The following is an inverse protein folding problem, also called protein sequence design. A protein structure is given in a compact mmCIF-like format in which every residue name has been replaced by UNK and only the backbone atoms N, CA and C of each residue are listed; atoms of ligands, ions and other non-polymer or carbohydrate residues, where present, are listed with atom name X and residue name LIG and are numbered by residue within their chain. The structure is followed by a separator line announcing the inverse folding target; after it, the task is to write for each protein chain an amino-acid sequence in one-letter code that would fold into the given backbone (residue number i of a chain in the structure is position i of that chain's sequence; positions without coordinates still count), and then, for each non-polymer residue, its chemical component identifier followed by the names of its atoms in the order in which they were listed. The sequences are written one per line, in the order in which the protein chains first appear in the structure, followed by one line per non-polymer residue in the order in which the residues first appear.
data_IF_712994333565
#
_entry.id   IF_712994333565
#
_cell.length_a   1.000
_cell.length_b   1.000
_cell.length_c   1.000
_cell.angle_alpha   90.00
_cell.angle_beta   90.00
_cell.angle_gamma   90.00
#
_symmetry.space_group_name_H-M   'P 1'
#
loop_
_entity.id
_entity.type
_entity.pdbx_description
1 polymer ?
#
# COMPACT_ATOMS: atom_id res chain seq x y z
N UNK A 1 -17.43 10.90 -2.85
CA UNK A 1 -15.56 10.52 -2.76
C UNK A 1 -14.91 11.53 -1.75
N UNK A 2 -14.14 11.37 -0.74
CA UNK A 2 -13.51 12.08 -0.78
C UNK A 2 -12.17 12.72 -1.26
N UNK A 3 -11.96 13.87 -1.82
CA UNK A 3 -10.60 14.20 -2.40
C UNK A 3 -9.84 13.61 -1.81
N UNK A 4 -8.48 13.52 -2.43
CA UNK A 4 -7.63 12.93 -1.94
C UNK A 4 -6.28 14.18 -1.99
N UNK A 5 -5.50 14.71 -0.87
CA UNK A 5 -4.39 15.46 -1.39
C UNK A 5 -3.50 15.24 -1.77
N UNK A 6 -3.38 13.81 -1.60
CA UNK A 6 -1.97 13.15 -2.71
C UNK A 6 -2.42 13.50 -3.97
N UNK A 7 -3.53 13.28 -4.78
CA UNK A 7 -3.70 13.49 -6.06
C UNK A 7 -3.00 14.96 -6.60
N UNK A 8 -2.83 15.96 -6.12
CA UNK A 8 -2.30 16.66 -6.42
C UNK A 8 -0.41 16.53 -6.93
N UNK A 9 -0.38 16.02 -5.80
CA UNK A 9 1.26 15.63 -5.47
C UNK A 9 1.53 14.01 -7.13
N UNK A 10 0.60 13.39 -7.30
CA UNK A 10 1.00 12.74 -8.08
C UNK A 10 0.49 13.74 -9.49
N UNK A 11 -0.07 14.23 -9.77
CA UNK A 11 -0.59 14.62 -11.13
C UNK A 11 0.68 15.29 -11.31
N UNK A 12 1.55 16.22 -10.16
CA UNK A 12 2.66 17.19 -10.35
C UNK A 12 3.68 16.34 -10.78
N UNK A 13 4.17 15.07 -9.93
CA UNK A 13 4.77 14.10 -10.45
C UNK A 13 4.81 13.34 -11.83
N UNK A 14 3.95 13.51 -12.57
CA UNK A 14 3.25 12.52 -13.97
C UNK A 14 3.69 13.42 -14.88
N UNK A 15 3.91 14.79 -14.48
CA UNK A 15 5.23 15.77 -15.67
C UNK A 15 6.18 15.71 -15.67
N UNK A 16 6.85 15.27 -14.86
CA UNK A 16 8.26 15.17 -14.76
C UNK A 16 9.08 13.66 -14.59
N UNK A 17 7.78 12.23 -14.44
CA UNK A 17 8.19 11.33 -14.29
C UNK A 17 7.72 10.22 -14.97
N UNK A 18 7.96 9.14 -16.26
CA UNK A 18 6.96 8.31 -17.27
C UNK A 18 6.44 7.75 -16.15
N UNK A 19 6.76 7.14 -14.70
CA UNK A 19 6.21 6.49 -14.06
C UNK A 19 5.94 6.95 -12.54
N UNK A 20 4.45 6.99 -11.96
CA UNK A 20 4.58 7.12 -10.79
C UNK A 20 3.70 5.97 -9.62
N UNK A 21 4.60 5.56 -9.14
CA UNK A 21 4.21 4.28 -7.90
C UNK A 21 3.30 5.05 -6.56
N UNK A 22 2.19 4.22 -6.70
CA UNK A 22 1.12 4.76 -5.40
C UNK A 22 1.39 3.60 -4.45
N UNK A 23 2.11 3.53 -3.45
CA UNK A 23 2.28 2.71 -2.25
C UNK A 23 1.41 2.72 -0.89
N UNK A 24 1.41 2.18 -0.14
CA UNK A 24 0.66 2.28 0.96
C UNK A 24 -0.26 0.83 1.22
N UNK A 25 -0.45 0.91 2.78
CA UNK A 25 -1.80 -0.37 3.27
C UNK A 25 -2.65 -0.23 2.70
N UNK A 26 -3.22 -1.71 2.47
CA UNK A 26 -4.26 -2.57 2.26
C UNK A 26 -5.71 -1.51 2.61
N UNK A 27 -6.41 -1.29 1.50
CA UNK A 27 -7.67 -0.42 1.65
C UNK A 27 -7.68 1.35 1.92
N UNK A 28 -6.38 1.72 1.87
CA UNK A 28 -6.02 2.85 1.94
C UNK A 28 -6.36 3.74 0.78
N UNK A 29 -7.22 3.31 -0.34
CA UNK A 29 -7.26 3.86 -1.52
C UNK A 29 -7.11 3.97 -2.88
N UNK A 30 -5.26 3.72 -2.63
CA UNK A 30 -4.40 3.44 -4.15
C UNK A 30 -5.24 3.54 -5.23
N UNK A 31 -5.93 2.16 -5.57
CA UNK A 31 -6.92 1.60 -6.48
C UNK A 31 -7.46 3.00 -7.27
N UNK A 32 -8.60 3.36 -5.88
CA UNK A 32 -9.51 4.50 -6.23
C UNK A 32 -8.77 5.87 -6.56
N UNK A 33 -7.42 6.09 -6.25
CA UNK A 33 -7.14 7.37 -6.66
C UNK A 33 -6.12 7.22 -7.88
N UNK A 34 -5.52 6.07 -8.29
CA UNK A 34 -4.91 6.05 -9.30
C UNK A 34 -5.88 5.89 -10.65
N UNK A 35 -7.39 4.83 -10.62
CA UNK A 35 -8.23 5.25 -11.38
C UNK A 35 -8.91 6.66 -11.87
N UNK A 36 -8.89 7.25 -10.55
CA UNK A 36 -9.68 8.98 -10.66
C UNK A 36 -8.24 9.65 -11.58
N UNK A 37 -7.20 9.44 -11.41
CA UNK A 37 -6.21 10.23 -11.98
C UNK A 37 -6.13 10.10 -13.44
N UNK A 38 -5.94 8.78 -13.63
CA UNK A 38 -5.98 7.90 -15.08
C UNK A 38 -7.83 7.37 -15.72
N UNK A 39 -8.43 8.02 -15.38
CA UNK A 39 -9.97 7.68 -16.14
C UNK A 39 -10.46 7.36 -17.12
N UNK A 40 -9.11 8.48 -18.28
CA UNK A 40 -9.16 8.38 -19.14
C UNK A 40 -8.55 7.11 -20.11
N UNK A 41 -7.42 6.16 -19.00
CA UNK A 41 -6.63 5.76 -19.74
C UNK A 41 -6.80 3.92 -19.30
N UNK A 42 -6.47 2.73 -19.61
CA UNK A 42 -6.85 1.70 -19.08
C UNK A 42 -6.27 1.04 -18.18
N UNK A 43 -7.37 0.52 -17.37
CA UNK A 43 -6.67 -0.28 -15.12
C UNK A 43 -6.56 -1.60 -15.73
N UNK A 44 -5.78 -1.79 -15.22
CA UNK A 44 -5.10 -3.63 -15.21
C UNK A 44 -5.10 -3.63 -13.99
N UNK A 45 -5.91 -5.08 -13.29
CA UNK A 45 -5.17 -5.93 -12.21
C UNK A 45 -4.43 -6.78 -12.42
N UNK A 46 -3.37 -6.94 -11.98
CA UNK A 46 -2.27 -8.52 -11.51
C UNK A 46 -2.20 -9.50 -10.63
N UNK A 47 -4.15 -9.00 -10.03
CA UNK A 47 -4.26 -10.21 -9.20
C UNK A 47 -5.75 -11.18 -9.88
N UNK A 48 -5.88 -10.47 -11.33
CA UNK A 48 -6.51 -11.46 -11.81
C UNK A 48 -5.62 -12.41 -12.58
N UNK A 49 -5.94 -13.81 -12.36
CA UNK A 49 -5.03 -15.22 -13.04
C UNK A 49 -4.67 -14.98 -14.05
N UNK A 50 -6.01 -14.46 -15.12
CA UNK A 50 -5.54 -14.22 -16.68
C UNK A 50 -4.58 -13.18 -17.16
N UNK A 51 -4.60 -11.95 -16.63
CA UNK A 51 -3.81 -10.98 -16.54
C UNK A 51 -2.59 -11.48 -16.07
N UNK A 52 -2.46 -11.78 -14.76
CA UNK A 52 -1.46 -12.12 -14.52
C UNK A 52 -0.15 -12.93 -15.17
N UNK A 53 -0.91 -14.15 -15.91
CA UNK A 53 -0.54 -15.58 -16.73
C UNK A 53 0.16 -14.72 -17.86
N UNK A 54 -0.94 -13.47 -18.54
CA UNK A 54 -0.70 -13.20 -19.40
C UNK A 54 0.60 -11.67 -19.36
N UNK A 55 0.90 -11.22 -18.53
CA UNK A 55 2.02 -10.67 -18.26
C UNK A 55 3.11 -10.96 -17.52
N UNK A 56 3.15 -12.48 -17.26
CA UNK A 56 4.21 -13.20 -16.66
C UNK A 56 4.36 -14.17 -18.01
N UNK A 57 3.89 -14.55 -19.03
CA UNK A 57 4.40 -15.25 -19.91
C UNK A 57 4.73 -14.43 -21.04
N UNK A 58 4.13 -13.39 -21.72
CA UNK A 58 5.00 -12.40 -22.50
C UNK A 58 5.28 -11.25 -22.14
N UNK A 59 5.78 -10.43 -21.29
CA UNK A 59 5.66 -8.70 -20.52
C UNK A 59 5.67 -8.26 -22.16
N UNK A 60 6.86 -8.19 -23.02
CA UNK A 60 6.21 -7.47 -23.75
C UNK A 60 5.09 -6.97 -24.56
N UNK A 61 4.90 -7.83 -25.22
CA UNK A 61 3.52 -7.82 -25.38
C UNK A 61 2.33 -7.62 -24.81
N UNK A 62 2.57 -7.94 -23.97
CA UNK A 62 1.45 -7.56 -22.56
C UNK A 62 1.68 -5.91 -22.65
N UNK A 63 2.53 -5.26 -22.11
CA UNK A 63 2.49 -4.22 -21.99
C UNK A 63 2.38 -3.00 -23.71
N UNK A 64 2.62 -3.53 -25.18
CA UNK A 64 2.27 -3.18 -26.15
C UNK A 64 1.13 -2.84 -26.29
N UNK A 65 0.33 -4.09 -25.60
CA UNK A 65 -0.99 -3.12 -25.17
C UNK A 65 -1.33 -1.83 -25.13
N UNK A 66 -0.73 -1.30 -24.41
CA UNK A 66 -0.69 -0.01 -23.17
C UNK A 66 -0.01 0.89 -23.88
N UNK A 67 -0.08 1.37 -24.90
CA UNK A 67 1.13 2.75 -25.87
C UNK A 67 1.16 3.69 -25.27
N UNK A 68 -0.12 4.16 -24.51
CA UNK A 68 -0.32 5.09 -24.39
C UNK A 68 -0.52 5.44 -22.72
N UNK A 69 0.47 4.34 -22.31
CA UNK A 69 0.10 3.95 -20.99
C UNK A 69 -1.15 3.51 -20.25
N UNK A 70 -1.17 3.07 -18.68
CA UNK A 70 -1.53 2.76 -17.83
C UNK A 70 -1.57 2.44 -16.60
N UNK A 71 -2.39 2.44 -15.73
CA UNK A 71 -2.76 1.65 -14.26
C UNK A 71 -2.43 0.41 -14.45
N UNK A 72 -1.27 0.20 -13.96
CA UNK A 72 -0.91 -1.19 -13.41
C UNK A 72 -1.21 -1.30 -11.73
N UNK A 73 -2.27 -2.19 -11.57
CA UNK A 73 -2.51 -2.32 -10.14
C UNK A 73 -1.74 -3.67 -9.19
N UNK A 74 -1.13 -3.66 -8.04
CA UNK A 74 -0.50 -4.72 -7.49
C UNK A 74 0.61 -5.34 -8.11
N UNK A 75 1.30 -4.25 -8.35
CA UNK A 75 2.76 -4.55 -9.43
C UNK A 75 3.56 -5.77 -8.56
N UNK A 76 3.41 -5.62 -7.51
CA UNK A 76 4.10 -6.77 -6.56
C UNK A 76 4.20 -8.30 -7.43
N UNK A 77 2.86 -8.50 -7.70
CA UNK A 77 1.95 -9.72 -8.25
C UNK A 77 3.43 -10.01 -9.23
N UNK A 78 3.72 -9.26 -10.10
CA UNK A 78 4.69 -9.53 -11.53
C UNK A 78 5.87 -8.78 -11.42
N UNK A 79 7.13 -8.98 -10.24
CA UNK A 79 8.31 -8.09 -10.24
C UNK A 79 8.99 -8.13 -11.96
N UNK A 80 9.09 -9.20 -12.29
CA UNK A 80 9.67 -8.64 -13.65
C UNK A 80 9.13 -7.94 -14.95
N UNK A 81 8.13 -7.85 -14.89
CA UNK A 81 7.43 -6.68 -15.77
C UNK A 81 8.36 -5.31 -15.53
N UNK A 82 8.78 -4.84 -14.55
CA UNK A 82 9.82 -3.45 -13.99
C UNK A 82 10.88 -3.47 -14.78
N UNK A 83 11.56 -4.54 -14.82
CA UNK A 83 12.49 -4.75 -16.50
C UNK A 83 11.85 -4.21 -17.78
N UNK A 84 10.67 -4.77 -17.80
CA UNK A 84 10.17 -4.21 -19.26
C UNK A 84 9.49 -2.90 -19.51
N UNK A 85 9.14 -2.17 -18.21
CA UNK A 85 8.70 -0.80 -18.15
C UNK A 85 9.91 0.12 -18.42
N UNK A 86 11.14 -0.49 -17.83
CA UNK A 86 12.54 0.55 -17.80
C UNK A 86 12.43 0.92 -19.22
N UNK A 87 12.65 -0.71 -19.92
CA UNK A 87 13.01 -0.43 -21.49
C UNK A 87 12.04 0.29 -22.34
N UNK A 88 10.73 0.08 -21.81
CA UNK A 88 9.93 0.98 -22.92
C UNK A 88 9.68 2.45 -22.60
N UNK A 89 10.18 2.84 -21.19
CA UNK A 89 9.75 4.15 -20.80
C UNK A 89 11.26 4.34 -21.34
N UNK A 90 12.03 4.30 -21.23
CA UNK A 90 13.37 4.73 -21.71
C UNK A 90 13.29 5.28 -23.42
N UNK A 91 13.08 4.10 -23.71
CA UNK A 91 12.66 4.44 -25.70
C UNK A 91 11.69 5.32 -25.86
N UNK A 92 10.33 5.65 -25.17
CA UNK A 92 9.73 6.66 -25.69
C UNK A 92 9.85 7.77 -25.37
N UNK A 93 10.34 7.89 -23.77
CA UNK A 93 10.89 9.12 -23.56
C UNK A 93 9.60 10.45 -23.04
N UNK A 94 8.46 9.48 -23.52
CA UNK A 94 6.76 10.58 -22.52
C UNK A 94 6.90 10.37 -20.98
N UNK A 95 6.74 11.55 -20.43
CA UNK A 95 6.29 11.54 -18.74
C UNK A 95 4.71 11.20 -18.74
N UNK A 96 4.57 10.78 -17.69
CA UNK A 96 3.38 10.03 -17.23
C UNK A 96 2.33 9.33 -17.90
N UNK A 97 3.16 7.88 -18.26
CA UNK A 97 2.55 7.01 -18.96
C UNK A 97 2.12 5.74 -18.03
N UNK A 98 2.52 5.99 -17.03
CA UNK A 98 1.93 4.73 -16.07
C UNK A 98 1.91 5.25 -14.70
N UNK A 99 0.72 4.69 -14.03
CA UNK A 99 0.40 4.42 -12.74
C UNK A 99 0.89 3.02 -12.62
N UNK A 100 1.98 2.61 -11.35
CA UNK A 100 2.35 1.42 -10.58
C UNK A 100 1.11 1.60 -8.85
N UNK A 101 0.25 0.89 -8.62
CA UNK A 101 0.32 0.68 -7.57
C UNK A 101 0.57 -0.64 -6.78
N UNK A 102 0.86 -0.93 -5.52
CA UNK A 102 1.13 -2.05 -5.01
C UNK A 102 0.85 -1.83 -3.35
N UNK A 103 0.44 -2.78 -2.48
CA UNK A 103 0.72 -2.77 -1.17
C UNK A 103 2.22 -2.21 -0.71
N UNK A 104 2.47 -1.78 0.59
CA UNK A 104 3.80 -1.74 1.12
C UNK A 104 3.87 -3.28 1.91
N UNK A 105 4.10 -4.11 0.79
CA UNK A 105 4.76 -5.60 0.94
C UNK A 105 6.16 -5.52 0.65
N UNK A 106 6.85 -6.22 1.68
CA UNK A 106 8.40 -6.05 1.62
C UNK A 106 9.01 -6.73 0.40
N UNK A 107 10.34 -5.92 -0.43
CA UNK A 107 10.78 -6.57 -1.44
C UNK A 107 10.06 -5.33 -2.75
N UNK A 108 8.57 -4.84 -2.49
CA UNK A 108 8.40 -4.26 -3.90
C UNK A 108 9.04 -2.79 -3.89
N UNK A 109 9.38 -2.16 -2.63
CA UNK A 109 9.85 -0.92 -2.84
C UNK A 109 11.67 -1.35 -3.50
N UNK A 110 12.23 -1.83 -3.07
CA UNK A 110 13.45 -2.34 -3.64
C UNK A 110 13.47 -2.44 -5.17
N UNK A 111 12.66 -3.47 -5.29
CA UNK A 111 12.44 -4.17 -6.38
C UNK A 111 12.02 -3.30 -7.87
N UNK A 112 10.96 -2.28 -7.43
CA UNK A 112 11.11 -0.81 -8.27
C UNK A 112 12.39 0.06 -7.76
N UNK A 113 12.66 -0.06 -6.71
CA UNK A 113 13.49 1.44 -6.89
C UNK A 113 14.93 0.75 -7.28
N UNK A 114 15.06 -0.28 -7.83
CA UNK A 114 16.14 -1.32 -8.65
C UNK A 114 16.31 -1.26 -10.05
N UNK A 115 15.02 -1.02 -10.33
CA UNK A 115 14.82 -1.90 -11.52
C UNK A 115 14.13 -0.31 -12.41
N UNK A 116 13.48 0.54 -11.59
CA UNK A 116 13.07 2.07 -12.04
C UNK A 116 13.70 2.90 -11.49
N UNK A 117 14.68 2.94 -11.35
CA UNK A 117 15.50 4.10 -10.59
C UNK A 117 15.80 5.14 -11.29
N UNK A 118 15.22 6.66 -10.88
CA UNK A 118 15.45 7.64 -12.03
C UNK A 118 13.65 7.67 -12.67
N UNK A 119 13.37 6.51 -13.27
CA UNK A 119 12.33 6.64 -14.11
C UNK A 119 10.59 6.69 -13.00
N UNK A 120 10.38 6.46 -11.87
CA UNK A 120 9.37 6.32 -11.12
C UNK A 120 9.79 7.31 -10.25
N UNK A 121 8.72 7.99 -9.76
CA UNK A 121 8.48 8.63 -8.52
C UNK A 121 7.72 7.86 -7.45
N UNK A 122 7.48 8.43 -5.82
CA UNK A 122 7.09 7.40 -5.34
C UNK A 122 6.36 8.09 -3.80
N UNK A 123 4.95 7.72 -3.92
CA UNK A 123 3.76 8.24 -3.42
C UNK A 123 2.85 7.23 -2.44
N UNK A 124 3.64 8.10 -0.58
CA UNK A 124 2.91 6.77 -0.33
C UNK A 124 1.66 7.57 0.34
N UNK A 125 0.64 6.75 0.17
CA UNK A 125 -1.38 6.57 0.12
C UNK A 125 -1.54 5.94 1.77
N UNK A 126 -1.03 7.23 2.59
CA UNK A 126 -2.09 6.24 3.94
C UNK A 126 -3.74 6.80 3.92
N UNK A 127 -3.97 6.06 4.95
CA UNK A 127 -5.51 6.14 5.12
C UNK A 127 -6.24 8.37 5.51
N UNK A 128 -7.56 8.04 5.21
CA UNK A 128 -7.85 9.31 5.14
C UNK A 128 -7.11 10.33 6.40
N UNK A 129 -6.31 11.75 5.93
CA UNK A 129 -5.81 12.60 7.48
C UNK A 129 -6.60 13.19 7.81
N UNK A 130 -6.56 14.11 8.70
CA UNK A 130 -7.67 14.71 9.63
C UNK A 130 -8.23 15.96 8.54
N UNK A 131 -7.51 16.59 7.72
CA UNK A 131 -7.61 17.57 6.83
C UNK A 131 -8.99 17.48 5.71
N UNK A 132 -8.14 16.26 5.50
CA UNK A 132 -9.00 15.59 4.12
C UNK A 132 -10.61 14.85 4.56
N UNK A 133 -10.62 14.65 5.71
CA UNK A 133 -11.84 14.45 6.76
C UNK A 133 -12.56 15.29 7.37
N UNK A 134 -11.74 16.35 7.68
CA UNK A 134 -12.11 17.50 8.04
C UNK A 134 -13.04 18.48 6.58
N UNK A 135 -12.44 18.97 5.66
CA UNK A 135 -12.77 19.33 4.19
C UNK A 135 -14.01 18.68 3.87
N UNK A 136 -14.40 17.59 3.68
CA UNK A 136 -14.86 16.79 3.41
C UNK A 136 -16.37 16.78 4.19
N UNK A 137 -16.17 17.88 5.99
CA UNK A 137 -17.69 17.67 6.71
C UNK A 137 -17.59 15.95 7.51
N UNK A 138 -16.75 15.02 7.73
CA UNK A 138 -17.12 14.26 8.01
C UNK A 138 -16.28 13.73 9.45
N UNK A 139 -14.97 14.26 9.79
CA UNK A 139 -14.51 14.23 10.78
C UNK A 139 -15.49 14.20 11.66
N UNK A 140 -14.78 13.33 13.16
CA UNK A 140 -15.29 12.72 13.85
C UNK A 140 -15.14 14.06 15.19
N UNK A 141 -16.33 14.35 15.82
CA UNK A 141 -16.17 15.38 16.51
C UNK A 141 -15.42 15.35 18.04
N UNK A 142 -14.80 14.34 18.26
CA UNK A 142 -14.59 13.46 19.78
C UNK A 142 -12.95 13.23 18.85
N UNK A 143 -12.02 13.06 19.99
CA UNK A 143 -10.85 12.75 19.94
C UNK A 143 -10.98 10.92 20.13
N UNK A 144 -11.73 10.72 21.05
CA UNK A 144 -11.72 9.13 21.21
C UNK A 144 -12.80 8.60 20.08
N UNK A 145 -13.75 8.99 19.31
CA UNK A 145 -14.33 8.47 18.16
C UNK A 145 -12.92 8.69 17.17
N UNK A 146 -12.56 9.49 16.72
CA UNK A 146 -11.00 9.68 15.76
C UNK A 146 -10.76 8.28 16.05
N UNK A 147 -9.76 8.31 17.57
CA UNK A 147 -8.83 7.22 17.09
C UNK A 147 -9.64 5.76 17.37
N UNK A 148 -10.91 5.46 17.41
CA UNK A 148 -11.45 4.22 16.94
C UNK A 148 -11.65 3.85 16.02
N UNK A 149 -12.23 5.22 15.40
CA UNK A 149 -12.49 5.21 13.80
C UNK A 149 -11.33 5.23 12.70
N UNK A 150 -10.65 6.15 12.99
CA UNK A 150 -9.70 6.01 12.14
C UNK A 150 -9.42 6.84 10.89
N UNK A 151 -8.91 6.40 10.01
CA UNK A 151 -8.83 6.98 8.50
C UNK A 151 -9.25 5.83 7.49
N UNK A 152 -9.25 5.07 7.42
CA UNK A 152 -9.40 4.04 6.72
C UNK A 152 -10.71 4.27 5.69
N UNK A 153 -10.86 4.11 4.50
CA UNK A 153 -11.73 4.80 3.80
C UNK A 153 -13.36 4.10 3.64
N UNK A 154 -13.59 2.76 4.03
CA UNK A 154 -14.11 1.60 4.24
C UNK A 154 -15.27 2.51 5.22
N UNK A 155 -14.36 2.44 6.33
CA UNK A 155 -15.00 3.30 7.39
C UNK A 155 -15.64 4.48 6.98
N UNK A 156 -16.04 5.40 6.33
CA UNK A 156 -16.12 6.87 5.88
C UNK A 156 -17.53 6.03 5.21
N UNK A 157 -17.29 5.18 4.03
CA UNK A 157 -17.84 5.27 2.70
C UNK A 157 -19.03 3.53 3.27
N UNK A 158 -18.82 3.10 4.67
CA UNK A 158 -20.20 1.89 4.52
C UNK A 158 -20.27 1.92 6.27
N UNK A 159 -21.81 1.78 6.77
CA UNK A 159 -21.87 1.68 7.59
C UNK A 159 -21.71 0.48 8.52
N UNK A 160 -20.09 0.72 8.97
CA UNK A 160 -19.78 -0.91 9.99
C UNK A 160 -19.39 0.04 10.95
N UNK A 161 -19.78 -0.75 12.09
CA UNK A 161 -19.02 -0.38 13.76
C UNK A 161 -17.40 -0.79 13.38
N UNK A 162 -16.79 0.25 13.46
CA UNK A 162 -15.00 0.21 13.28
C UNK A 162 -14.27 -1.36 14.55
N UNK A 163 -14.93 -1.28 15.58
CA UNK A 163 -14.65 -2.68 15.96
C UNK A 163 -14.37 -4.01 15.42
N UNK A 164 -16.19 -4.17 14.51
CA UNK A 164 -16.33 -5.00 13.81
C UNK A 164 -14.84 -5.15 12.78
N UNK A 165 -14.81 -3.76 11.85
CA UNK A 165 -14.26 -3.62 10.55
C UNK A 165 -12.54 -3.99 11.30
N UNK A 166 -12.29 -3.40 12.42
CA UNK A 166 -10.88 -3.67 12.10
C UNK A 166 -10.74 -4.70 12.88
N UNK A 167 -11.50 -5.57 13.45
CA UNK A 167 -11.18 -6.87 14.14
C UNK A 167 -11.18 -7.92 12.53
N UNK A 168 -12.12 -7.46 12.00
CA UNK A 168 -11.90 -8.70 10.47
C UNK A 168 -10.64 -8.31 9.76
N UNK A 169 -10.16 -7.07 9.24
CA UNK A 169 -8.86 -6.41 8.89
C UNK A 169 -7.61 -6.84 9.37
N UNK A 170 -7.54 -7.06 10.61
CA UNK A 170 -6.42 -7.81 11.42
C UNK A 170 -6.25 -8.80 11.21
N UNK A 171 -7.71 -10.17 11.37
CA UNK A 171 -7.28 -11.32 11.16
C UNK A 171 -6.83 -11.71 9.29
N UNK A 172 -7.90 -11.13 8.57
CA UNK A 172 -6.80 -11.15 7.08
C UNK A 172 -5.97 -10.66 6.81
N UNK A 173 -5.11 -9.51 7.24
CA UNK A 173 -3.80 -9.15 6.82
C UNK A 173 -3.33 -9.98 7.81
N UNK A 174 -3.01 -10.34 8.91
CA UNK A 174 -2.39 -11.40 9.61
C UNK A 174 -2.34 -12.50 9.19
N UNK A 175 -2.96 -13.17 8.71
CA UNK A 175 -3.33 -14.31 7.94
C UNK A 175 -2.75 -14.43 6.86
N UNK A 176 -2.48 -13.47 5.91
CA UNK A 176 -2.54 -13.73 4.66
C UNK A 176 -0.82 -12.84 4.32
N UNK A 177 -0.58 -11.57 4.43
CA UNK A 177 0.55 -11.05 4.33
C UNK A 177 1.55 -11.33 5.72
N UNK A 178 1.71 -10.95 6.79
CA UNK A 178 1.93 -11.32 7.79
C UNK A 178 2.54 -12.39 7.57
N UNK A 179 2.47 -13.47 7.72
CA UNK A 179 2.45 -14.94 7.35
C UNK A 179 3.25 -15.95 6.67
N UNK A 180 3.53 -14.62 5.39
CA UNK A 180 4.21 -14.70 3.91
C UNK A 180 5.47 -14.18 4.63
N UNK A 181 5.32 -13.36 4.60
CA UNK A 181 6.62 -12.42 5.04
C UNK A 181 7.65 -12.95 6.13
N UNK A 182 7.14 -12.82 7.33
CA UNK A 182 7.62 -13.09 8.40
C UNK A 182 8.23 -14.91 8.77
N UNK A 183 7.92 -15.55 8.30
CA UNK A 183 7.56 -16.84 8.30
C UNK A 183 7.32 -17.20 9.90
N UNK A 184 6.23 -16.64 10.33
CA UNK A 184 5.69 -16.47 12.35
C UNK A 184 5.51 -18.24 12.10
N UNK A 185 6.35 -18.97 12.83
CA UNK A 185 5.45 -20.52 12.79
C UNK A 185 4.42 -20.30 13.82
N UNK A 186 3.87 -19.33 14.83
CA UNK A 186 3.24 -19.02 15.55
C UNK A 186 2.74 -17.42 15.65
N UNK A 187 1.31 -17.79 14.61
CA UNK A 187 0.33 -16.88 14.86
C UNK A 187 0.15 -16.25 15.68
N UNK A 188 -0.66 -16.69 16.81
CA UNK A 188 -0.37 -16.52 18.08
C UNK A 188 0.22 -15.40 18.73
N UNK A 189 1.41 -15.46 18.38
CA UNK A 189 2.60 -14.83 19.81
C UNK A 189 2.35 -13.31 18.59
N UNK A 190 2.44 -13.54 17.42
CA UNK A 190 2.41 -12.03 16.42
C UNK A 190 1.09 -11.30 17.10
N UNK A 191 -0.33 -11.88 16.75
CA UNK A 191 -1.35 -11.73 17.73
C UNK A 191 -1.18 -10.89 18.63
N UNK A 192 -0.49 -11.42 19.91
CA UNK A 192 -0.01 -11.04 21.56
C UNK A 192 1.08 -9.60 21.17
N UNK A 193 1.80 -10.07 20.19
CA UNK A 193 2.83 -8.68 20.03
C UNK A 193 1.91 -7.57 19.56
N UNK A 194 1.01 -7.63 18.65
CA UNK A 194 0.28 -6.68 18.21
C UNK A 194 -0.46 -6.07 19.44
N UNK A 195 -1.48 -6.84 20.12
CA UNK A 195 -2.09 -6.30 21.39
C UNK A 195 -0.91 -5.36 22.20
N UNK A 196 0.29 -6.24 22.51
CA UNK A 196 1.08 -5.59 23.63
C UNK A 196 1.21 -4.20 22.91
N UNK A 197 1.53 -3.78 21.83
CA UNK A 197 1.91 -2.64 21.03
C UNK A 197 1.08 -1.69 21.26
N UNK A 198 -0.08 -2.22 20.91
CA UNK A 198 -1.51 -0.81 21.22
C UNK A 198 -1.67 -0.72 22.54
N UNK A 199 -1.19 -1.63 23.46
CA UNK A 199 -1.91 -1.38 24.40
C UNK A 199 -0.26 -0.07 25.50
N UNK A 200 0.79 0.11 24.71
CA UNK A 200 1.48 0.86 24.99
C UNK A 200 1.87 2.08 24.00
N UNK A 201 0.82 2.66 22.91
CA UNK A 201 0.72 3.45 22.54
C UNK A 201 0.73 4.66 23.27
N UNK A 202 1.75 5.70 22.64
CA UNK A 202 2.10 7.02 23.65
C UNK A 202 3.12 7.08 24.81
N UNK A 203 3.72 5.23 24.81
CA UNK A 203 4.93 5.62 25.34
C UNK A 203 6.25 5.66 24.64
N UNK A 204 6.89 5.50 25.68
CA UNK A 204 8.62 5.71 25.15
C UNK A 204 9.04 3.87 24.71
N UNK A 205 9.06 3.63 23.36
CA UNK A 205 9.54 2.08 22.84
C UNK A 205 10.40 1.38 23.80
N UNK A 206 10.33 0.27 24.91
CA UNK A 206 10.65 -0.59 25.02
C UNK A 206 11.04 -1.71 24.41
N UNK A 207 12.06 -2.55 23.63
CA UNK A 207 12.05 -3.98 23.02
C UNK A 207 11.92 -4.49 23.99
N UNK A 208 12.99 -4.61 24.70
CA UNK A 208 13.45 -5.52 25.73
C UNK A 208 12.26 -6.01 26.58
N UNK A 209 11.14 -5.25 27.24
CA UNK A 209 9.89 -5.59 27.81
C UNK A 209 9.26 -6.04 26.88
N UNK A 210 8.62 -5.27 25.54
CA UNK A 210 8.19 -6.13 24.56
C UNK A 210 7.97 -7.46 23.98
N UNK A 211 9.49 -7.54 23.95
CA UNK A 211 10.06 -9.21 24.02
C UNK A 211 9.79 -9.94 25.11
N UNK A 212 10.07 -9.51 26.26
CA UNK A 212 9.91 -10.24 27.29
C UNK A 212 8.48 -10.17 27.45
N UNK A 213 7.37 -9.55 27.28
CA UNK A 213 6.19 -9.93 27.64
C UNK A 213 5.54 -10.74 26.05
N UNK A 214 5.83 -10.59 25.19
CA UNK A 214 5.80 -11.61 24.08
C UNK A 214 5.94 -12.76 24.01
N UNK A 215 6.86 -13.10 24.79
CA UNK A 215 7.63 -14.23 24.87
C UNK A 215 8.49 -14.50 23.87
N UNK A 216 9.44 -13.74 23.02
CA UNK A 216 10.19 -13.57 21.34
C UNK A 216 11.45 -12.75 22.32
N UNK A 217 12.39 -12.83 21.73
CA UNK A 217 13.59 -12.64 21.59
C UNK A 217 13.24 -11.08 20.97
N UNK A 218 14.75 -10.07 22.07
CA UNK A 218 14.85 -8.68 21.33
C UNK A 218 15.35 -8.85 20.11
N UNK A 219 15.88 -9.24 19.36
CA UNK A 219 16.01 -9.47 17.27
C UNK A 219 14.72 -9.78 16.87
N UNK A 220 13.99 -10.33 16.97
CA UNK A 220 12.25 -10.86 16.83
C UNK A 220 11.41 -9.82 17.23
N UNK A 221 11.72 -9.36 18.17
CA UNK A 221 10.57 -7.49 18.84
C UNK A 221 11.34 -6.86 18.03
N UNK A 222 12.75 -6.39 17.20
CA UNK A 222 13.05 -5.32 16.76
C UNK A 222 12.82 -5.17 15.31
N UNK A 223 12.52 -6.82 14.26
CA UNK A 223 12.20 -7.13 13.29
C UNK A 223 11.01 -7.05 12.85
N UNK A 224 10.37 -7.08 14.23
CA UNK A 224 8.62 -7.53 14.06
C UNK A 224 8.72 -5.42 14.12
N UNK A 225 8.76 -4.54 15.08
CA UNK A 225 8.72 -2.85 14.88
C UNK A 225 8.82 -3.09 13.56
N UNK A 226 10.35 -2.85 13.26
CA UNK A 226 10.63 -2.92 11.63
C UNK A 226 9.83 -2.96 10.69
N UNK A 227 9.39 -4.25 10.82
CA UNK A 227 8.61 -4.51 9.59
C UNK A 227 7.09 -4.35 9.76
N UNK A 228 6.21 -4.06 11.28
CA UNK A 228 5.00 -3.89 11.03
C UNK A 228 4.44 -2.38 11.59
N UNK A 229 5.67 -1.39 11.70
CA UNK A 229 5.34 0.07 11.71
C UNK A 229 4.83 0.43 10.23
N UNK A 230 3.66 0.71 10.60
CA UNK A 230 2.83 1.63 9.24
C UNK A 230 2.80 2.78 9.44
#
# INVERSE_FOLDING_TARGET
MITRTAEQTVQSLLLGFPIVTITGPRQSGKTTLAKAIFAAKPYVSLEDPDILLAANDDPRSFLGRFPDGAVLDEIQRCPEILSYLQTLVDADGRMGLFILTGSQQFGLLSDVSQSLAGRTAFVELLPFSLDELLQAGMSPHRLDDMLMKGGYPTLYDRKIPPRKWFGAYVTAYIERDVRQVLKVQELGTFQRFVRLCAGRTGQMLNLSSLAADCGITHNTAKSWIDETVF
#
